data_IF_194599460684
#
_entry.id   IF_194599460684
#
_cell.length_a   1.000
_cell.length_b   1.000
_cell.length_c   1.000
_cell.angle_alpha   90.00
_cell.angle_beta   90.00
_cell.angle_gamma   90.00
#
_symmetry.space_group_name_H-M   'P 1'
#
loop_
_entity.id
_entity.type
_entity.pdbx_description
1 polymer ?
#
# COMPACT_ATOMS: atom_id res chain seq x y z
N UNK A 1 11.37 -34.40 12.43
CA UNK A 1 9.42 -34.23 12.43
C UNK A 1 9.07 -33.00 12.85
N UNK A 2 10.13 -31.74 11.84
CA UNK A 2 9.53 -30.72 12.28
C UNK A 2 8.28 -30.51 12.55
N UNK A 3 7.67 -29.80 13.51
CA UNK A 3 6.08 -29.73 14.18
C UNK A 3 6.27 -28.37 13.47
N UNK A 4 5.74 -28.58 12.42
CA UNK A 4 5.38 -27.15 11.85
C UNK A 4 3.73 -26.36 13.00
N UNK A 5 4.95 -25.80 13.70
CA UNK A 5 3.74 -25.04 14.86
C UNK A 5 2.75 -23.71 13.69
N UNK A 6 1.69 -23.93 13.74
CA UNK A 6 0.50 -23.22 13.19
C UNK A 6 0.42 -22.09 14.43
N UNK A 7 1.46 -21.16 14.43
CA UNK A 7 1.20 -19.56 15.20
C UNK A 7 0.21 -19.28 14.59
N UNK A 8 -1.18 -19.14 15.05
CA UNK A 8 -2.03 -18.10 14.80
C UNK A 8 -1.81 -16.23 14.68
N UNK A 9 -1.64 -16.03 14.53
CA UNK A 9 -1.65 -14.44 14.06
C UNK A 9 -1.91 -13.60 15.92
N UNK A 10 -0.94 -13.53 16.55
CA UNK A 10 -2.02 -12.68 17.36
C UNK A 10 -2.74 -11.56 17.14
N UNK A 11 -3.78 -11.47 17.78
CA UNK A 11 -4.77 -10.08 17.83
C UNK A 11 -4.11 -9.00 17.48
N UNK A 12 -3.14 -8.57 17.86
CA UNK A 12 -2.09 -7.12 17.89
C UNK A 12 -1.50 -7.04 16.35
N UNK A 13 -0.76 -8.12 15.74
CA UNK A 13 -0.32 -9.08 14.61
C UNK A 13 -1.72 -8.53 13.45
N UNK A 14 -2.91 -9.00 13.91
CA UNK A 14 -4.40 -8.61 12.90
C UNK A 14 -4.01 -7.34 12.69
N UNK A 15 -4.51 -6.35 14.16
CA UNK A 15 -4.81 -5.04 14.06
C UNK A 15 -3.61 -4.03 13.94
N UNK A 16 -2.27 -4.32 13.71
CA UNK A 16 -1.80 -3.38 12.97
C UNK A 16 -1.73 -3.76 11.42
N UNK A 17 -1.74 -4.96 11.18
CA UNK A 17 -2.10 -5.27 9.42
C UNK A 17 -3.07 -4.22 8.82
N UNK A 18 -4.28 -4.39 9.79
CA UNK A 18 -5.48 -3.83 9.55
C UNK A 18 -5.44 -2.17 9.57
N UNK A 19 -4.30 -1.69 10.32
CA UNK A 19 -4.07 -0.03 10.41
C UNK A 19 -3.60 -0.20 9.32
N UNK A 20 -2.31 -0.68 8.48
CA UNK A 20 -1.63 -0.43 7.57
C UNK A 20 -2.44 -0.26 6.36
N UNK A 21 -3.52 -1.61 6.20
CA UNK A 21 -4.14 -1.37 4.74
C UNK A 21 -5.00 -0.28 5.08
N UNK A 22 -5.74 0.26 5.66
CA UNK A 22 -6.46 1.58 5.86
C UNK A 22 -5.06 2.91 5.53
N UNK A 23 -4.00 2.84 5.89
CA UNK A 23 -3.12 3.60 5.56
C UNK A 23 -2.58 3.72 4.36
N UNK A 24 -2.63 2.57 3.80
CA UNK A 24 -2.33 2.41 2.27
C UNK A 24 -3.47 2.50 1.17
N UNK A 25 -4.51 2.45 1.76
CA UNK A 25 -6.05 2.90 0.78
C UNK A 25 -5.91 4.64 1.22
N UNK A 26 -5.52 5.36 2.29
CA UNK A 26 -5.52 6.41 2.51
C UNK A 26 -4.23 7.24 1.70
N UNK A 27 -3.28 7.10 1.43
CA UNK A 27 -2.53 7.55 0.77
C UNK A 27 -2.42 6.92 -0.81
N UNK A 28 -3.29 6.42 -1.39
CA UNK A 28 -3.42 5.94 -2.55
C UNK A 28 -4.68 6.81 -2.97
N UNK A 29 -5.72 6.84 -2.66
CA UNK A 29 -7.14 7.32 -2.45
C UNK A 29 -6.35 9.14 -2.53
N UNK A 30 -5.68 9.44 -1.80
CA UNK A 30 -5.45 10.99 -1.68
C UNK A 30 -4.45 11.17 -2.63
N UNK A 31 -3.30 10.38 -3.29
CA UNK A 31 -2.55 10.63 -4.07
C UNK A 31 -3.23 10.73 -5.31
N UNK A 32 -4.13 10.00 -5.44
CA UNK A 32 -5.09 10.17 -7.17
C UNK A 32 -6.05 11.54 -6.81
N UNK A 33 -6.64 11.73 -5.38
CA UNK A 33 -6.93 12.82 -5.49
C UNK A 33 -6.63 13.88 -6.08
N UNK A 34 -5.24 14.03 -5.59
CA UNK A 34 -4.12 15.15 -5.75
C UNK A 34 -3.78 15.33 -7.29
N UNK A 35 -3.47 13.74 -7.80
CA UNK A 35 -3.28 13.80 -8.93
C UNK A 35 -4.36 14.46 -10.02
N UNK A 36 -5.64 14.06 -9.82
CA UNK A 36 -6.91 14.68 -10.29
C UNK A 36 -7.01 16.09 -10.41
N UNK A 37 -7.05 16.23 -9.06
CA UNK A 37 -7.09 17.59 -8.55
C UNK A 37 -6.08 18.28 -10.06
N UNK A 38 -4.64 18.48 -9.92
CA UNK A 38 -3.51 18.72 -10.94
C UNK A 38 -4.33 19.33 -12.03
N UNK A 39 -4.24 17.75 -12.74
CA UNK A 39 -5.36 17.27 -13.77
C UNK A 39 -6.35 18.34 -14.40
N UNK A 40 -7.26 18.45 -13.43
CA UNK A 40 -8.28 19.27 -13.63
C UNK A 40 -8.18 20.84 -13.49
N UNK A 41 -6.89 21.30 -12.98
CA UNK A 41 -6.78 22.52 -12.66
C UNK A 41 -5.50 22.88 -14.08
N UNK A 42 -5.23 22.08 -14.55
CA UNK A 42 -4.49 22.03 -15.78
C UNK A 42 -2.86 22.53 -14.76
N UNK A 43 -2.56 22.44 -13.60
CA UNK A 43 -1.25 22.51 -13.32
C UNK A 43 -0.53 21.62 -13.75
N UNK A 44 1.08 21.76 -13.28
CA UNK A 44 1.82 21.43 -13.52
C UNK A 44 2.26 20.24 -12.95
N UNK A 45 2.56 18.91 -12.99
CA UNK A 45 3.09 18.45 -11.63
C UNK A 45 4.03 18.74 -11.16
N UNK A 46 4.37 18.97 -10.21
CA UNK A 46 5.53 19.43 -9.47
C UNK A 46 6.63 18.26 -9.53
N UNK A 47 8.02 18.11 -9.69
CA UNK A 47 9.10 17.03 -9.93
C UNK A 47 9.01 16.31 -8.29
N UNK A 48 8.58 16.86 -7.42
CA UNK A 48 8.37 16.43 -5.71
C UNK A 48 7.23 15.20 -5.84
N UNK A 49 6.11 16.05 -6.20
CA UNK A 49 4.96 15.52 -6.47
C UNK A 49 5.18 13.60 -7.24
N UNK A 50 5.65 13.89 -8.33
CA UNK A 50 5.87 12.67 -9.24
C UNK A 50 6.98 11.62 -8.10
N UNK A 51 8.14 12.37 -7.65
CA UNK A 51 8.97 11.32 -6.95
C UNK A 51 8.43 11.10 -5.65
N UNK A 52 7.12 11.30 -5.31
CA UNK A 52 6.51 11.12 -3.73
C UNK A 52 5.33 10.00 -4.58
N UNK A 53 5.16 9.95 -5.53
CA UNK A 53 4.50 9.41 -5.83
C UNK A 53 5.27 7.60 -6.12
N UNK A 54 6.36 7.97 -7.45
CA UNK A 54 7.31 6.91 -7.53
C UNK A 54 8.02 5.80 -5.96
N UNK A 55 8.35 6.82 -4.83
CA UNK A 55 8.50 6.42 -3.80
C UNK A 55 7.61 5.41 -2.82
N UNK A 56 6.29 6.00 -3.48
CA UNK A 56 4.79 4.89 -2.83
C UNK A 56 5.07 3.72 -3.45
N UNK A 57 4.89 3.56 -4.70
CA UNK A 57 5.71 2.42 -5.24
C UNK A 57 6.38 1.29 -4.81
N UNK A 58 7.61 1.83 -3.79
CA UNK A 58 8.50 1.22 -3.03
C UNK A 58 8.80 1.03 -2.14
N UNK A 59 7.85 1.71 -1.05
CA UNK A 59 7.19 2.15 0.36
C UNK A 59 6.38 0.69 0.41
N UNK A 60 5.66 -0.03 0.05
CA UNK A 60 4.23 -0.15 -0.20
C UNK A 60 4.48 -1.44 -0.22
N UNK A 61 5.46 -2.28 -0.82
CA UNK A 61 5.80 -3.35 -0.96
C UNK A 61 6.94 -4.11 0.41
N UNK A 62 7.45 -2.75 0.63
CA UNK A 62 8.29 -3.12 1.40
C UNK A 62 7.63 -2.99 3.21
N UNK A 63 6.72 -2.33 3.57
CA UNK A 63 6.01 -1.80 4.71
C UNK A 63 4.46 -3.33 4.60
N UNK A 64 4.48 -3.92 3.26
CA UNK A 64 3.80 -5.08 3.16
C UNK A 64 4.14 -6.20 3.96
N UNK A 65 5.55 -6.32 3.70
CA UNK A 65 6.91 -7.15 3.82
C UNK A 65 7.06 -6.80 5.46
N UNK A 66 6.93 -6.09 6.08
CA UNK A 66 7.35 -5.91 7.40
C UNK A 66 6.15 -6.50 8.60
N UNK A 67 4.99 -6.15 8.29
CA UNK A 67 3.45 -7.42 8.74
C UNK A 67 4.59 -8.37 9.45
N UNK A 68 3.64 -8.53 10.86
CA UNK A 68 4.14 -9.73 11.48
C UNK A 68 3.33 -10.97 11.18
N UNK A 69 3.89 -12.14 11.19
CA UNK A 69 3.13 -13.39 10.63
C UNK A 69 3.09 -13.60 9.01
N UNK A 70 3.51 -12.68 8.23
CA UNK A 70 3.38 -12.50 6.95
C UNK A 70 3.23 -13.86 5.93
N UNK A 71 2.62 -14.49 5.61
CA UNK A 71 2.39 -15.50 4.74
C UNK A 71 3.10 -15.13 2.88
N UNK A 72 3.66 -16.07 2.46
CA UNK A 72 3.97 -15.56 0.98
C UNK A 72 2.51 -14.52 0.35
N UNK A 73 3.38 -13.76 -0.40
CA UNK A 73 2.51 -12.90 -1.29
C UNK A 73 0.89 -13.94 -2.27
N UNK A 74 -0.10 -13.04 -1.85
CA UNK A 74 -1.26 -13.58 -2.33
C UNK A 74 -1.81 -14.17 -1.28
N UNK A 75 -2.23 -13.74 0.09
CA UNK A 75 -3.33 -13.47 0.88
C UNK A 75 -4.66 -12.27 1.20
N UNK A 76 -5.28 -12.41 1.26
CA UNK A 76 -6.75 -11.85 1.38
C UNK A 76 -6.27 -9.66 1.58
N UNK A 77 -4.99 -9.82 2.46
CA UNK A 77 -4.50 -8.15 2.50
C UNK A 77 -3.96 -7.94 1.52
N UNK A 78 -3.72 -8.67 0.51
CA UNK A 78 -2.89 -8.23 -0.76
C UNK A 78 -3.86 -7.75 -2.04
N UNK A 79 -4.59 -8.64 -2.18
CA UNK A 79 -5.71 -8.06 -2.61
C UNK A 79 -6.82 -7.16 -2.92
N UNK A 80 -6.96 -7.26 -1.08
CA UNK A 80 -7.87 -6.36 -0.38
C UNK A 80 -7.30 -4.75 -0.98
N UNK A 81 -6.12 -4.51 -0.56
CA UNK A 81 -5.47 -3.54 -0.45
C UNK A 81 -4.09 -3.14 -1.30
N UNK A 82 -3.00 -3.81 -1.06
CA UNK A 82 -1.69 -3.66 -1.11
C UNK A 82 -1.92 -3.57 -3.34
N UNK A 83 -2.10 -4.35 -3.89
CA UNK A 83 -2.76 -4.46 -5.42
C UNK A 83 -3.08 -3.38 -5.83
N UNK A 84 -4.35 -2.95 -5.27
CA UNK A 84 -5.16 -1.54 -5.38
C UNK A 84 -4.31 -0.42 -5.27
N UNK A 85 -3.22 -0.18 -3.57
CA UNK A 85 -2.31 1.12 -3.56
C UNK A 85 -1.21 1.35 -4.36
N UNK A 86 -1.11 0.22 -4.89
CA UNK A 86 0.09 0.30 -6.32
C UNK A 86 -0.40 0.71 -7.51
N UNK A 87 -1.86 -0.04 -7.87
CA UNK A 87 -2.31 0.27 -9.42
C UNK A 87 -2.86 2.05 -9.26
N UNK A 88 -3.14 2.18 -7.58
CA UNK A 88 -4.01 3.49 -8.21
C UNK A 88 -2.78 4.80 -8.10
N UNK A 89 -1.60 4.09 -7.52
CA UNK A 89 -0.61 5.32 -7.59
C UNK A 89 -0.13 4.96 -8.46
N UNK A 90 0.31 4.24 -8.91
CA UNK A 90 1.00 4.00 -10.77
C UNK A 90 0.37 4.81 -11.88
N UNK A 91 -1.36 4.75 -11.37
CA UNK A 91 -2.39 5.20 -12.26
C UNK A 91 -2.17 7.03 -12.05
N UNK A 92 -2.27 7.79 -10.54
CA UNK A 92 -1.93 8.64 -10.40
C UNK A 92 -0.22 9.26 -10.65
N UNK A 93 0.54 8.76 -10.91
CA UNK A 93 2.07 8.90 -11.59
C UNK A 93 2.00 9.15 -13.36
N UNK A 94 1.42 8.53 -13.98
CA UNK A 94 0.83 8.08 -15.42
C UNK A 94 0.08 9.24 -15.90
#
# INVERSE_FOLDING_TARGET
MDAVLHVDPSWAAVLFAVFIMVVMWGLALGALAVAVSLVARRRRFEAGFTGFLAVLLFAFPTVRNSLPGIPPVGVLLDYAAFFWAEALVALALI
#
